data_IF_045003379310
#
_entry.id   IF_045003379310
#
_cell.length_a   1.000
_cell.length_b   1.000
_cell.length_c   1.000
_cell.angle_alpha   90.00
_cell.angle_beta   90.00
_cell.angle_gamma   90.00
#
_symmetry.space_group_name_H-M   'P 1'
#
loop_
_entity.id
_entity.type
_entity.pdbx_description
1 polymer ?
#
# COMPACT_ATOMS: atom_id res chain seq x y z
N UNK A 1 -23.63 -7.54 -14.55
CA UNK A 1 -22.68 -6.26 -13.78
C UNK A 1 -23.13 -6.30 -12.37
N UNK A 2 -22.65 -6.96 -12.04
CA UNK A 2 -22.58 -6.89 -10.05
C UNK A 2 -21.58 -6.40 -9.70
N UNK A 3 -21.01 -4.98 -9.49
CA UNK A 3 -19.78 -4.61 -8.89
C UNK A 3 -20.51 -4.77 -7.33
N UNK A 4 -20.06 -6.06 -7.10
CA UNK A 4 -19.79 -6.00 -5.44
C UNK A 4 -18.74 -5.81 -5.08
N UNK A 5 -18.16 -4.63 -5.38
CA UNK A 5 -17.01 -3.81 -4.32
C UNK A 5 -17.36 -3.95 -2.62
N UNK A 6 -17.21 -5.18 -2.29
CA UNK A 6 -16.76 -5.04 -0.71
C UNK A 6 -15.62 -3.09 -0.40
N UNK A 7 -16.28 -2.99 0.39
CA UNK A 7 -15.60 -1.62 0.95
C UNK A 7 -13.71 -2.32 0.84
N UNK A 8 -13.28 -1.43 0.33
CA UNK A 8 -11.80 -2.06 0.63
C UNK A 8 -10.67 -1.10 1.95
N UNK A 9 -11.14 -1.51 2.58
CA UNK A 9 -10.29 -0.78 3.76
C UNK A 9 -11.35 0.32 3.88
N UNK A 10 -12.09 0.81 5.23
CA UNK A 10 -12.04 2.02 5.58
C UNK A 10 -11.16 3.24 5.88
N UNK A 11 -10.36 3.22 4.53
CA UNK A 11 -9.83 4.50 4.97
C UNK A 11 -9.04 5.92 5.59
N UNK A 12 -10.83 6.47 5.44
CA UNK A 12 -10.94 7.42 6.22
C UNK A 12 -11.04 7.18 7.90
N UNK A 13 -11.26 6.27 8.00
CA UNK A 13 -11.25 6.12 9.86
C UNK A 13 -9.52 5.37 9.88
N UNK A 14 -8.70 4.75 8.98
CA UNK A 14 -7.53 4.58 9.30
C UNK A 14 -6.92 5.59 9.38
N UNK A 15 -6.85 6.70 8.49
CA UNK A 15 -6.28 7.95 8.99
C UNK A 15 -5.82 8.75 9.66
N UNK A 16 -7.95 8.70 10.35
CA UNK A 16 -7.95 9.36 11.44
C UNK A 16 -7.15 8.74 12.68
N UNK A 17 -6.83 7.79 12.52
CA UNK A 17 -6.23 6.94 13.44
C UNK A 17 -4.82 6.90 13.44
N UNK A 18 -4.30 6.79 12.05
CA UNK A 18 -2.96 7.28 12.16
C UNK A 18 -2.48 8.56 12.51
N UNK A 19 -3.37 9.44 12.40
CA UNK A 19 -2.73 11.11 12.99
C UNK A 19 -2.59 11.03 14.23
N UNK A 20 -3.64 10.37 14.55
CA UNK A 20 -3.72 10.30 16.51
C UNK A 20 -2.90 9.52 17.45
N UNK A 21 -1.97 8.87 16.65
CA UNK A 21 -1.34 7.84 17.37
C UNK A 21 0.09 7.79 16.93
N UNK A 22 0.98 7.71 17.92
CA UNK A 22 2.39 7.84 18.18
C UNK A 22 3.29 6.63 18.01
N UNK A 23 2.45 5.83 17.87
CA UNK A 23 2.76 4.38 17.71
C UNK A 23 1.83 3.39 16.45
N UNK A 24 2.39 3.55 15.44
CA UNK A 24 1.75 3.40 14.32
C UNK A 24 1.72 1.89 13.65
N UNK A 25 2.99 1.45 13.83
CA UNK A 25 2.87 0.28 13.38
C UNK A 25 2.12 -0.82 13.97
N UNK A 26 1.80 -1.22 15.24
CA UNK A 26 0.65 -2.13 15.07
C UNK A 26 -1.00 -1.37 14.57
N UNK A 27 -1.03 -0.54 14.34
CA UNK A 27 -2.24 0.45 12.91
C UNK A 27 -1.89 -0.48 11.58
N UNK A 28 -0.68 -0.27 11.26
CA UNK A 28 -0.27 -0.85 9.46
C UNK A 28 -0.17 -2.18 9.91
N UNK A 29 -0.08 -2.78 10.92
CA UNK A 29 -0.03 -4.63 10.92
C UNK A 29 -1.34 -5.16 11.39
N UNK A 30 -2.02 -4.87 11.81
CA UNK A 30 -3.53 -4.82 11.68
C UNK A 30 -4.55 -4.69 10.60
N UNK A 31 -4.17 -3.32 9.34
CA UNK A 31 -4.67 -3.00 8.50
C UNK A 31 -4.15 -3.94 7.33
N UNK A 32 -2.77 -4.39 7.56
CA UNK A 32 -2.42 -5.97 6.66
C UNK A 32 -2.86 -7.02 6.34
N UNK A 33 -3.33 -7.57 7.83
CA UNK A 33 -3.57 -8.44 8.35
C UNK A 33 -5.29 -8.41 7.74
N UNK A 34 -5.91 -7.60 7.97
CA UNK A 34 -7.38 -7.44 7.69
C UNK A 34 -7.51 -7.53 6.07
N UNK A 35 -6.50 -6.94 5.79
CA UNK A 35 -6.60 -6.60 4.07
C UNK A 35 -5.86 -8.24 3.32
N UNK A 36 -5.38 -8.67 4.04
CA UNK A 36 -4.85 -10.47 3.48
C UNK A 36 -5.72 -11.14 3.57
N UNK A 37 -6.98 -10.98 4.94
CA UNK A 37 -7.50 -11.94 5.39
C UNK A 37 -9.04 -11.56 4.71
N UNK A 38 -8.91 -10.63 3.84
CA UNK A 38 -10.19 -10.14 2.63
C UNK A 38 -10.26 -10.59 1.44
N UNK A 39 -8.57 -10.66 1.24
CA UNK A 39 -7.96 -11.08 -0.26
C UNK A 39 -7.90 -12.59 -0.18
N UNK A 40 -7.98 -12.94 0.80
CA UNK A 40 -8.11 -14.43 1.12
C UNK A 40 -9.51 -15.16 1.06
N UNK A 41 -10.73 -14.62 1.33
CA UNK A 41 -11.74 -14.91 1.42
C UNK A 41 -12.38 -14.49 -0.34
N UNK A 42 -12.03 -13.18 -0.47
CA UNK A 42 -12.16 -13.36 -2.34
C UNK A 42 -11.81 -14.89 -3.20
N UNK A 43 -10.47 -14.55 -2.71
CA UNK A 43 -10.00 -15.76 -3.33
C UNK A 43 -10.50 -17.17 -3.16
N UNK A 44 -11.33 -17.63 -2.28
CA UNK A 44 -11.75 -18.50 -1.34
C UNK A 44 -13.04 -18.59 -2.12
N UNK A 45 -13.87 -17.22 -2.54
CA UNK A 45 -14.91 -17.05 -3.42
C UNK A 45 -15.11 -17.48 -4.77
N UNK A 46 -13.76 -17.68 -5.54
CA UNK A 46 -13.36 -17.98 -6.76
C UNK A 46 -13.34 -16.86 -7.66
N UNK A 47 -12.90 -15.50 -7.04
CA UNK A 47 -12.40 -14.43 -7.65
C UNK A 47 -11.35 -14.48 -8.65
N UNK A 48 -11.09 -14.36 -10.00
CA UNK A 48 -10.00 -14.35 -10.75
C UNK A 48 -8.56 -13.97 -9.98
N UNK A 49 -7.35 -14.62 -10.25
CA UNK A 49 -6.28 -14.40 -9.35
C UNK A 49 -5.26 -12.50 -9.89
N UNK A 50 -5.41 -12.99 -11.55
CA UNK A 50 -5.03 -11.60 -11.56
C UNK A 50 -5.87 -10.18 -10.78
N UNK A 51 -6.92 -10.62 -10.39
CA UNK A 51 -7.24 -9.26 -9.66
C UNK A 51 -6.87 -8.84 -8.35
N UNK A 52 -6.72 -10.20 -7.67
CA UNK A 52 -6.58 -10.67 -6.35
C UNK A 52 -5.25 -9.43 -6.60
N UNK A 53 -4.60 -10.18 -7.21
CA UNK A 53 -2.61 -9.70 -7.01
C UNK A 53 -2.37 -8.49 -7.42
N UNK A 54 -3.25 -7.59 -8.68
CA UNK A 54 -3.24 -6.40 -8.60
C UNK A 54 -4.19 -5.70 -7.52
N UNK A 55 -5.39 -5.99 -7.10
CA UNK A 55 -5.71 -5.39 -5.56
C UNK A 55 -4.99 -5.51 -4.33
N UNK A 56 -3.84 -6.59 -4.21
CA UNK A 56 -3.07 -6.58 -3.45
C UNK A 56 -1.84 -5.83 -3.58
N UNK A 57 -1.40 -5.47 -4.28
CA UNK A 57 -0.73 -4.17 -4.64
C UNK A 57 -1.50 -2.96 -4.20
N UNK A 58 -2.46 -2.40 -5.00
CA UNK A 58 -3.31 -1.35 -4.42
C UNK A 58 -3.33 -0.91 -3.16
N UNK A 59 -3.59 -1.94 -2.27
CA UNK A 59 -3.59 -1.88 -1.00
C UNK A 59 -2.27 -1.69 -0.86
N UNK A 60 -0.91 -2.23 -0.85
CA UNK A 60 0.30 -2.03 -0.21
C UNK A 60 0.44 -0.36 -0.44
N UNK A 61 -0.13 0.14 -1.65
CA UNK A 61 0.12 0.90 -2.45
C UNK A 61 -0.05 2.24 -1.08
N UNK A 62 -1.31 1.80 -0.94
CA UNK A 62 -2.75 3.04 0.60
C UNK A 62 -1.40 2.95 1.42
N UNK A 63 -0.67 1.84 1.68
CA UNK A 63 0.06 1.59 3.10
C UNK A 63 1.31 2.67 2.83
N UNK A 64 1.91 2.37 1.77
CA UNK A 64 3.02 2.71 1.84
C UNK A 64 3.32 4.12 1.96
N UNK A 65 1.86 5.05 0.80
CA UNK A 65 2.02 6.04 0.74
C UNK A 65 2.09 6.83 2.21
N UNK A 66 0.90 6.39 2.73
CA UNK A 66 0.56 7.20 4.37
C UNK A 66 2.24 6.61 5.20
N UNK A 67 2.76 5.82 5.29
CA UNK A 67 3.85 5.54 5.73
C UNK A 67 5.03 6.53 4.95
N UNK A 68 4.99 7.27 3.94
CA UNK A 68 5.81 7.86 3.09
C UNK A 68 5.72 9.39 3.65
N UNK A 69 3.96 9.47 3.69
CA UNK A 69 4.08 11.22 3.96
C UNK A 69 4.24 11.47 5.39
N UNK A 70 4.42 10.15 6.27
CA UNK A 70 4.40 10.28 7.62
C UNK A 70 6.16 10.57 8.30
N UNK A 71 6.74 9.61 7.27
CA UNK A 71 8.27 9.68 7.02
C UNK A 71 9.04 10.83 6.83
N UNK A 72 8.71 11.11 5.92
CA UNK A 72 8.86 12.12 5.06
C UNK A 72 8.18 13.65 4.77
N UNK A 73 8.76 14.65 4.84
CA UNK A 73 7.66 15.79 4.91
C UNK A 73 7.33 15.87 3.58
N UNK A 74 5.95 16.50 3.68
CA UNK A 74 5.31 16.85 2.19
C UNK A 74 5.92 17.81 1.45
N UNK A 75 6.92 18.26 1.73
CA UNK A 75 7.65 19.96 1.50
C UNK A 75 8.94 19.30 0.86
N UNK A 76 9.44 17.87 0.78
CA UNK A 76 10.24 17.18 0.28
C UNK A 76 10.17 16.96 -1.34
N UNK A 77 10.13 17.90 -2.25
CA UNK A 77 10.22 17.91 -3.51
C UNK A 77 11.39 17.12 -4.28
N UNK A 78 12.63 16.64 -3.81
CA UNK A 78 13.66 16.26 -3.85
C UNK A 78 13.39 15.01 -3.97
N UNK A 79 12.55 14.06 -3.34
CA UNK A 79 12.81 12.63 -3.00
C UNK A 79 11.70 12.14 -3.74
N UNK A 80 11.63 10.92 -4.55
CA UNK A 80 10.61 9.76 -5.14
C UNK A 80 10.79 8.83 -4.46
N UNK A 81 9.73 7.96 -3.76
CA UNK A 81 9.19 6.83 -3.57
C UNK A 81 8.52 6.15 -4.71
N UNK A 82 9.40 5.22 -5.19
CA UNK A 82 9.25 4.10 -6.60
C UNK A 82 9.04 2.55 -6.36
N UNK A 83 7.93 2.19 -6.80
CA UNK A 83 7.67 0.70 -6.83
C UNK A 83 8.37 0.31 -7.59
N UNK A 84 8.89 -0.74 -7.71
CA UNK A 84 9.78 -1.48 -8.63
C UNK A 84 9.68 -3.09 -8.71
N UNK A 85 10.43 -3.88 -9.43
CA UNK A 85 10.45 -4.82 -10.08
C UNK A 85 8.80 -5.78 -9.85
N UNK A 86 8.28 -6.92 -8.79
CA UNK A 86 6.69 -7.27 -9.47
C UNK A 86 6.15 -6.50 -9.04
N UNK A 87 6.20 -5.75 -8.03
CA UNK A 87 5.13 -4.93 -6.92
C UNK A 87 4.83 -3.71 -8.08
N UNK A 88 6.13 -3.34 -8.70
CA UNK A 88 5.73 -1.79 -9.06
C UNK A 88 5.18 -1.95 -10.73
N UNK A 89 4.87 -3.75 -11.66
CA UNK A 89 4.32 -3.90 -12.24
C UNK A 89 2.59 -4.35 -11.37
N UNK A 90 2.57 -4.00 -10.54
CA UNK A 90 1.24 -4.72 -9.92
C UNK A 90 0.56 -6.24 -10.14
N UNK A 91 1.59 -6.74 -9.84
CA UNK A 91 1.83 -8.10 -9.76
C UNK A 91 2.19 -9.13 -8.55
N UNK A 92 1.79 -8.18 -7.56
CA UNK A 92 2.22 -8.24 -6.04
C UNK A 92 1.93 -9.64 -5.53
N UNK A 93 2.32 -11.09 -5.46
CA UNK A 93 1.53 -12.16 -5.24
C UNK A 93 1.94 -12.20 -3.70
N UNK A 94 1.03 -13.48 -3.21
CA UNK A 94 1.36 -13.94 -1.68
C UNK A 94 2.65 -14.13 -1.32
N UNK A 95 3.49 -13.42 -0.30
CA UNK A 95 4.51 -14.21 0.39
C UNK A 95 5.50 -13.33 -0.58
N UNK A 96 5.56 -12.71 -2.00
CA UNK A 96 6.13 -11.67 -2.66
C UNK A 96 7.06 -10.56 -1.39
N UNK A 97 8.34 -10.28 -1.73
CA UNK A 97 8.71 -9.14 -0.84
C UNK A 97 8.40 -7.67 -1.72
N UNK A 98 8.73 -6.61 -1.16
CA UNK A 98 8.09 -5.27 -1.96
C UNK A 98 9.43 -4.51 -2.08
N UNK A 99 9.67 -4.04 -3.17
CA UNK A 99 10.74 -3.70 -3.81
C UNK A 99 10.88 -2.55 -3.94
N UNK A 100 11.39 -1.29 -3.26
CA UNK A 100 11.36 -0.68 -3.44
C UNK A 100 12.47 0.73 -3.54
N UNK A 101 12.36 1.16 -4.62
CA UNK A 101 13.64 2.19 -4.95
C UNK A 101 13.30 3.62 -4.57
N UNK A 102 14.19 4.70 -3.55
CA UNK A 102 14.13 6.32 -3.16
C UNK A 102 15.24 6.79 -4.23
N UNK A 103 14.60 7.73 -4.98
CA UNK A 103 15.56 8.53 -6.04
C UNK A 103 15.37 9.79 -5.22
N UNK A 104 16.94 10.37 -4.99
CA UNK A 104 17.23 11.90 -4.63
C UNK A 104 17.45 12.26 -6.21
N UNK A 105 16.30 13.71 -6.17
CA UNK A 105 17.17 14.90 -7.43
C UNK A 105 18.53 15.17 -6.77
N UNK A 106 19.19 15.35 -8.10
CA UNK A 106 20.73 15.64 -8.56
C UNK A 106 20.96 17.09 -7.78
N UNK A 107 21.65 17.32 -6.26
CA UNK A 107 22.58 18.35 -6.56
C UNK A 107 23.10 19.19 -7.92
N UNK A 108 22.30 20.05 -7.78
CA UNK A 108 23.08 21.04 -9.47
C UNK A 108 23.86 22.12 -8.81
N UNK A 109 24.86 21.53 -8.05
CA UNK A 109 26.07 21.97 -7.59
C UNK A 109 27.24 22.53 -8.93
N UNK A 110 27.12 23.36 -10.03
CA UNK A 110 28.08 23.47 -11.15
C UNK A 110 28.07 24.57 -10.22
#
# INVERSE_FOLDING_TARGET
MNDSSTPACDWPQFDRQLAATDTPLPLFRQQLTAANDGLQRRFLAGEPVDRLVSARAELVDQLLVRAWRRLVSTDADDIALVAVGGYGRHELHPGSDIDLLILLAEDDTA
#
